data_IF_573241612014
#
_entry.id   IF_573241612014
#
_cell.length_a   1.000
_cell.length_b   1.000
_cell.length_c   1.000
_cell.angle_alpha   90.00
_cell.angle_beta   90.00
_cell.angle_gamma   90.00
#
_symmetry.space_group_name_H-M   'P 1'
#
loop_
_entity.id
_entity.type
_entity.pdbx_description
1 polymer ?
#
# COMPACT_ATOMS: atom_id res chain seq x y z
N UNK A 1 20.06 24.48 40.27
CA UNK A 1 19.44 24.85 39.60
C UNK A 1 20.01 24.81 38.10
N UNK A 2 21.29 24.20 38.19
CA UNK A 2 21.99 23.85 36.53
C UNK A 2 21.39 22.40 36.34
N UNK A 3 21.05 21.11 37.41
CA UNK A 3 20.34 20.09 37.57
C UNK A 3 19.21 20.01 36.93
N UNK A 4 18.19 21.06 37.21
CA UNK A 4 16.83 21.32 36.93
C UNK A 4 16.28 21.35 35.61
N UNK A 5 17.76 22.46 34.51
CA UNK A 5 17.43 22.87 33.40
C UNK A 5 17.58 21.57 32.22
N UNK A 6 18.98 20.69 32.62
CA UNK A 6 19.15 19.42 31.94
C UNK A 6 18.34 18.50 32.09
N UNK A 7 17.61 17.98 32.75
CA UNK A 7 16.71 17.40 32.93
C UNK A 7 15.01 17.82 32.10
N UNK A 8 14.93 18.62 32.33
CA UNK A 8 13.77 19.62 31.30
C UNK A 8 14.23 19.40 29.92
N UNK A 9 15.28 19.55 29.33
CA UNK A 9 16.26 19.41 28.15
C UNK A 9 16.01 18.03 27.67
N UNK A 10 16.40 16.84 28.45
CA UNK A 10 16.28 15.59 28.33
C UNK A 10 15.05 15.06 27.95
N UNK A 11 13.94 15.60 29.14
CA UNK A 11 12.86 15.33 28.59
C UNK A 11 12.28 15.96 27.61
N UNK A 12 12.71 16.74 26.83
CA UNK A 12 11.94 17.60 25.71
C UNK A 12 12.81 16.94 24.59
N UNK A 13 13.91 16.48 24.59
CA UNK A 13 14.43 15.95 23.47
C UNK A 13 13.99 14.55 23.28
N UNK A 14 13.94 13.67 24.19
CA UNK A 14 13.30 12.45 24.00
C UNK A 14 11.59 12.42 23.77
N UNK A 15 10.89 13.63 24.19
CA UNK A 15 9.65 13.53 23.74
C UNK A 15 9.56 13.81 22.41
N UNK A 16 10.28 14.79 21.76
CA UNK A 16 10.75 15.17 20.76
C UNK A 16 10.46 13.93 19.42
N UNK A 17 11.49 12.92 19.75
CA UNK A 17 11.80 11.99 18.72
C UNK A 17 10.90 10.91 18.83
N UNK A 18 9.85 10.61 19.92
CA UNK A 18 8.82 9.70 20.48
C UNK A 18 7.59 10.34 19.53
N UNK A 19 7.25 11.84 19.34
CA UNK A 19 6.24 12.42 18.91
C UNK A 19 6.68 12.29 16.96
N UNK A 20 7.64 12.33 16.62
CA UNK A 20 8.26 12.26 15.12
C UNK A 20 8.01 10.80 14.79
N UNK A 21 8.60 9.58 15.89
CA UNK A 21 7.82 8.57 15.59
C UNK A 21 6.61 8.37 15.47
N UNK A 22 6.00 8.70 16.58
CA UNK A 22 4.10 8.70 16.16
C UNK A 22 3.41 9.32 14.96
N UNK A 23 4.12 10.52 14.78
CA UNK A 23 3.57 11.51 13.21
C UNK A 23 4.05 10.44 12.60
N UNK A 24 5.37 9.52 12.12
CA UNK A 24 5.86 8.45 10.83
C UNK A 24 4.70 7.44 10.84
N UNK A 25 4.20 6.82 12.13
CA UNK A 25 3.29 5.76 12.03
C UNK A 25 1.73 6.45 11.94
N UNK A 26 1.43 7.49 11.74
CA UNK A 26 0.15 7.67 11.81
C UNK A 26 -0.35 7.94 10.67
N UNK A 27 -1.69 7.71 10.60
CA UNK A 27 -2.73 7.42 9.06
C UNK A 27 -2.42 8.85 8.57
N UNK A 28 -1.97 9.95 8.72
CA UNK A 28 -1.41 10.85 7.61
C UNK A 28 -0.33 10.81 6.78
N UNK A 29 0.44 10.06 7.48
CA UNK A 29 1.34 9.35 6.90
C UNK A 29 1.32 8.64 5.93
N UNK A 30 1.13 7.29 6.48
CA UNK A 30 0.73 6.19 6.16
C UNK A 30 -0.57 5.71 4.99
N UNK A 31 -1.38 6.55 4.88
CA UNK A 31 -2.33 6.15 4.41
C UNK A 31 -2.37 7.15 2.59
N UNK A 32 -1.66 7.92 2.49
CA UNK A 32 -1.19 8.63 1.28
C UNK A 32 -0.48 7.38 0.72
N UNK A 33 0.97 6.99 1.09
CA UNK A 33 1.33 5.90 0.65
C UNK A 33 0.64 4.99 0.34
N UNK A 34 -0.26 4.23 1.14
CA UNK A 34 -1.13 2.87 0.84
C UNK A 34 -2.07 3.30 -0.37
N UNK A 35 -2.25 4.62 -0.73
CA UNK A 35 -3.26 4.77 -1.69
C UNK A 35 -1.97 5.16 -3.10
N UNK A 36 -1.16 5.80 -2.69
CA UNK A 36 -0.34 6.00 -4.24
C UNK A 36 0.07 4.71 -4.55
N UNK A 37 0.95 3.66 -3.51
CA UNK A 37 1.41 2.20 -4.83
C UNK A 37 0.05 1.29 -4.34
N UNK A 38 -0.92 2.06 -4.29
CA UNK A 38 -1.75 1.05 -4.76
C UNK A 38 -2.02 -0.41 -4.12
N UNK A 39 -1.57 -0.09 -2.52
CA UNK A 39 -1.38 -1.46 -1.51
C UNK A 39 -2.53 -2.18 -1.11
N UNK A 40 -3.51 -1.56 -1.10
CA UNK A 40 -5.26 -2.20 -1.35
C UNK A 40 -5.53 -3.07 -2.06
N UNK A 41 -4.47 -3.52 -3.12
CA UNK A 41 -4.99 -4.41 -4.21
C UNK A 41 -4.03 -4.96 -3.93
N UNK A 42 -4.97 -6.94 -3.93
CA UNK A 42 -4.25 -7.75 -3.70
C UNK A 42 -4.32 -8.67 -4.83
N UNK A 43 -3.43 -9.19 -5.29
CA UNK A 43 -3.20 -10.14 -6.32
C UNK A 43 -3.11 -11.54 -5.96
N UNK A 44 -3.09 -12.39 -6.49
CA UNK A 44 -3.00 -13.65 -6.21
C UNK A 44 -2.99 -14.89 -7.40
N UNK A 45 -1.95 -15.59 -7.42
CA UNK A 45 -1.96 -17.13 -8.36
C UNK A 45 -2.90 -18.17 -7.46
N UNK A 46 -4.28 -18.48 -7.89
CA UNK A 46 -4.92 -19.67 -7.40
C UNK A 46 -4.47 -20.89 -7.01
N UNK A 47 -3.69 -21.35 -8.56
CA UNK A 47 -2.99 -22.21 -8.76
C UNK A 47 -1.67 -22.68 -7.93
N UNK A 48 -1.05 -21.74 -7.25
CA UNK A 48 -0.26 -21.81 -6.00
C UNK A 48 -0.70 -22.11 -4.59
N UNK A 49 0.07 -23.31 -4.49
CA UNK A 49 -0.46 -23.64 -2.83
C UNK A 49 0.02 -22.71 -1.83
N UNK A 50 -0.57 -22.97 -0.94
CA UNK A 50 -0.02 -22.16 0.63
C UNK A 50 0.94 -22.85 1.01
N UNK A 51 1.65 -23.74 0.54
CA UNK A 51 2.81 -24.51 1.12
C UNK A 51 4.27 -24.23 0.04
N UNK A 52 3.58 -23.89 -1.42
CA UNK A 52 4.64 -23.38 -2.33
C UNK A 52 5.25 -21.83 -1.87
N UNK A 53 4.77 -21.06 -1.49
CA UNK A 53 4.27 -19.99 -1.76
C UNK A 53 5.37 -19.81 -0.18
N UNK A 54 5.42 -20.90 0.30
CA UNK A 54 6.53 -20.73 1.96
C UNK A 54 8.05 -21.33 1.32
N UNK A 55 7.59 -22.52 0.31
CA UNK A 55 8.76 -22.96 -0.01
C UNK A 55 9.80 -22.65 -1.01
N UNK A 56 8.94 -21.73 -2.07
CA UNK A 56 9.66 -21.12 -3.47
C UNK A 56 9.98 -19.56 -3.33
N UNK A 57 11.86 -19.41 -3.41
CA UNK A 57 12.26 -18.50 -3.90
C UNK A 57 11.09 -17.85 -5.41
N UNK A 58 9.46 -17.83 -5.14
CA UNK A 58 8.43 -18.19 -5.74
C UNK A 58 8.44 -16.42 -6.98
N UNK A 59 8.50 -16.94 -7.87
CA UNK A 59 8.20 -16.33 -9.41
C UNK A 59 6.94 -15.58 -9.17
N UNK A 60 5.75 -15.58 -8.14
CA UNK A 60 5.03 -15.40 -8.24
C UNK A 60 5.04 -14.07 -6.83
N UNK A 61 5.22 -12.82 -7.52
CA UNK A 61 6.12 -11.75 -6.68
C UNK A 61 4.88 -10.40 -7.22
N UNK A 62 4.44 -10.29 -6.32
CA UNK A 62 3.38 -9.09 -6.66
C UNK A 62 4.04 -7.77 -6.28
N UNK A 63 4.37 -6.71 -7.18
CA UNK A 63 4.58 -5.49 -7.38
C UNK A 63 3.63 -4.44 -7.23
N UNK A 64 3.36 -3.86 -6.29
CA UNK A 64 2.51 -2.31 -6.12
C UNK A 64 3.64 -1.28 -6.32
N UNK A 65 3.47 -0.24 -7.76
CA UNK A 65 3.78 0.88 -7.74
C UNK A 65 2.86 2.20 -7.93
N UNK A 66 3.24 3.15 -7.94
CA UNK A 66 2.18 4.29 -8.57
C UNK A 66 1.31 3.95 -9.88
N UNK A 67 2.26 3.26 -11.03
CA UNK A 67 1.03 3.05 -11.96
C UNK A 67 0.49 2.08 -12.03
N UNK A 68 0.41 1.04 -11.00
CA UNK A 68 -0.61 0.30 -10.66
C UNK A 68 -0.01 -1.13 -9.70
N UNK A 69 -0.45 -1.96 -10.27
CA UNK A 69 0.23 -3.72 -9.59
C UNK A 69 0.33 -4.51 -10.44
N UNK A 70 1.50 -5.38 -10.59
CA UNK A 70 1.88 -6.30 -10.89
C UNK A 70 1.97 -7.57 -10.27
N UNK A 71 1.89 -8.98 -11.16
CA UNK A 71 1.66 -10.67 -10.18
C UNK A 71 2.93 -10.88 -11.49
N UNK A 72 3.79 -11.59 -11.45
CA UNK A 72 4.63 -12.48 -12.76
C UNK A 72 3.71 -14.04 -11.85
N UNK A 73 3.39 -14.95 -12.81
CA UNK A 73 2.94 -16.35 -12.49
C UNK A 73 3.91 -16.92 -13.56
N UNK A 74 3.55 -18.27 -13.90
CA UNK A 74 4.39 -19.02 -14.96
C UNK A 74 4.14 -18.80 -16.00
N UNK A 75 2.60 -18.07 -16.69
CA UNK A 75 1.72 -18.17 -17.39
C UNK A 75 1.40 -16.68 -18.22
N UNK A 76 2.57 -16.17 -17.44
CA UNK A 76 2.60 -14.47 -17.93
C UNK A 76 2.52 -13.60 -16.60
N UNK A 77 1.96 -12.40 -16.39
CA UNK A 77 1.79 -11.65 -16.00
C UNK A 77 0.44 -10.32 -16.12
N UNK A 78 0.03 -10.60 -14.76
CA UNK A 78 -1.31 -9.45 -14.39
C UNK A 78 -0.51 -8.33 -14.15
N UNK A 79 -1.29 -6.92 -15.15
CA UNK A 79 -1.00 -5.61 -14.85
C UNK A 79 -2.89 -4.43 -14.47
N UNK A 80 -2.66 -4.37 -13.23
CA UNK A 80 -3.89 -3.34 -13.13
C UNK A 80 -3.20 -2.12 -12.55
N UNK A 81 -3.62 -1.64 -13.79
CA UNK A 81 -3.31 0.14 -12.70
C UNK A 81 -4.40 0.84 -11.86
N UNK A 82 -6.04 0.07 -12.24
CA UNK A 82 -7.39 0.62 -11.71
C UNK A 82 -7.91 -0.71 -11.17
N UNK A 83 -8.35 -0.49 -9.53
CA UNK A 83 -9.55 -1.36 -8.94
C UNK A 83 -9.60 -0.87 -7.55
N UNK A 84 -11.06 -0.47 -8.38
CA UNK A 84 -11.87 0.03 -6.66
C UNK A 84 -13.25 -0.44 -6.66
N UNK A 85 -13.48 -0.52 -5.47
CA UNK A 85 -15.17 -1.01 -5.24
C UNK A 85 -15.61 -0.37 -4.22
N UNK A 86 -17.30 -0.23 -4.48
CA UNK A 86 -18.25 0.20 -3.39
C UNK A 86 -17.83 -0.92 -1.86
N UNK A 87 -18.26 -0.38 -0.69
CA UNK A 87 -17.86 -0.65 0.13
C UNK A 87 -18.03 -2.04 0.28
N UNK A 88 -19.67 -3.02 -0.36
CA UNK A 88 -19.71 -3.88 -0.05
C UNK A 88 -19.15 -5.09 -0.94
N UNK A 89 -18.06 -4.50 -1.63
CA UNK A 89 -17.32 -5.72 -2.81
C UNK A 89 -16.13 -5.79 -0.89
N UNK A 90 -15.69 -4.46 -0.85
CA UNK A 90 -14.49 -4.95 -0.26
C UNK A 90 -13.49 -6.20 1.15
N UNK A 91 -12.93 -6.47 0.60
CA UNK A 91 -12.37 -7.47 1.02
C UNK A 91 -13.04 -9.07 0.38
N UNK A 92 -13.42 -8.47 -0.72
CA UNK A 92 -14.63 -10.29 -1.38
C UNK A 92 -13.42 -10.55 -2.43
N UNK A 93 -13.66 -11.60 -2.35
CA UNK A 93 -12.23 -12.24 -3.73
C UNK A 93 -12.83 -12.47 -5.00
N UNK A 94 -12.08 -11.73 -6.36
CA UNK A 94 -12.71 -12.13 -7.23
C UNK A 94 -11.70 -12.16 -8.32
N UNK A 95 -12.06 -13.39 -9.29
CA UNK A 95 -11.13 -14.00 -10.55
C UNK A 95 -11.46 -13.39 -12.01
N UNK A 96 -10.17 -13.66 -11.87
CA UNK A 96 -9.86 -12.35 -13.30
C UNK A 96 -9.10 -13.17 -14.44
N UNK A 97 -9.67 -13.53 -15.39
CA UNK A 97 -9.04 -14.13 -16.49
C UNK A 97 -9.57 -13.78 -17.92
N UNK A 98 -8.38 -13.99 -18.56
CA UNK A 98 -7.98 -13.14 -20.30
C UNK A 98 -8.72 -14.22 -20.91
N UNK A 99 -9.75 -13.28 -21.80
CA UNK A 99 -10.95 -13.96 -22.87
C UNK A 99 -10.26 -13.38 -24.32
N UNK A 100 -10.78 -14.18 -25.18
CA UNK A 100 -10.62 -14.01 -26.46
C UNK A 100 -10.98 -12.30 -26.86
N UNK A 101 -11.86 -11.61 -26.62
CA UNK A 101 -12.20 -10.30 -26.75
C UNK A 101 -11.51 -9.26 -25.66
N UNK A 102 -11.12 -9.78 -24.44
CA UNK A 102 -10.29 -9.16 -23.06
C UNK A 102 -10.38 -9.91 -21.97
N UNK A 103 -11.26 -9.40 -21.25
CA UNK A 103 -10.99 -10.04 -19.60
C UNK A 103 -12.26 -10.50 -19.19
N UNK A 104 -12.83 -11.08 -18.65
CA UNK A 104 -14.01 -11.37 -17.15
C UNK A 104 -13.14 -11.52 -15.94
N UNK A 105 -14.29 -10.70 -15.38
CA UNK A 105 -14.17 -10.32 -13.68
C UNK A 105 -14.67 -11.06 -13.20
N UNK A 106 -15.05 -12.31 -12.48
CA UNK A 106 -16.59 -12.69 -11.79
C UNK A 106 -16.15 -12.80 -9.83
N UNK A 107 -17.37 -12.63 -9.33
CA UNK A 107 -17.35 -13.08 -7.98
C UNK A 107 -17.98 -14.60 -7.71
N UNK A 108 -18.37 -15.00 -8.78
CA UNK A 108 -19.24 -16.20 -8.49
C UNK A 108 -20.74 -15.88 -8.76
N UNK A 109 -21.37 -14.87 -8.68
CA UNK A 109 -22.64 -14.36 -8.80
C UNK A 109 -22.54 -13.70 -10.36
N UNK A 110 -21.91 -12.29 -10.37
CA UNK A 110 -22.14 -11.00 -11.13
C UNK A 110 -20.66 -12.01 -12.28
N UNK A 111 -20.89 -11.60 -13.57
CA UNK A 111 -19.58 -11.72 -14.74
C UNK A 111 -19.47 -10.56 -15.62
N UNK A 112 -18.64 -9.72 -15.14
CA UNK A 112 -17.88 -8.02 -15.95
C UNK A 112 -17.63 -8.83 -16.96
N UNK A 113 -17.53 -8.47 -18.30
CA UNK A 113 -16.58 -8.46 -19.20
C UNK A 113 -16.00 -7.10 -19.54
N UNK A 114 -14.95 -6.73 -19.92
CA UNK A 114 -14.18 -5.69 -20.24
C UNK A 114 -13.25 -6.23 -21.49
N UNK A 115 -12.57 -4.42 -21.57
CA UNK A 115 -11.09 -5.02 -22.96
C UNK A 115 -9.97 -4.13 -21.99
N UNK A 116 -9.24 -5.79 -21.99
CA UNK A 116 -7.34 -4.87 -22.13
C UNK A 116 -6.95 -3.90 -22.37
N UNK A 117 -6.39 -2.40 -21.90
CA UNK A 117 -6.08 -1.42 -22.09
C UNK A 117 -6.94 -0.51 -21.34
N UNK A 118 -8.19 -0.70 -21.41
CA UNK A 118 -10.04 -0.05 -21.29
C UNK A 118 -9.96 -0.02 -19.73
N UNK A 119 -10.27 1.42 -19.03
CA UNK A 119 -10.99 1.88 -18.09
C UNK A 119 -12.59 1.82 -17.62
N UNK A 120 -13.11 0.72 -17.16
CA UNK A 120 -14.22 0.12 -17.40
C UNK A 120 -15.26 0.31 -15.87
N UNK A 121 -16.03 0.77 -15.95
CA UNK A 121 -17.17 1.05 -14.25
C UNK A 121 -18.27 -0.21 -14.42
N UNK A 122 -18.34 -1.03 -14.12
CA UNK A 122 -19.37 -1.47 -13.74
C UNK A 122 -20.71 -1.34 -12.78
N UNK A 123 -21.59 -2.10 -12.96
CA UNK A 123 -22.64 -1.93 -12.24
C UNK A 123 -23.07 -3.31 -12.08
N UNK A 124 -22.49 -3.73 -10.44
CA UNK A 124 -23.15 -5.59 -10.52
C UNK A 124 -23.88 -5.32 -8.89
N UNK A 125 -24.21 -6.59 -8.80
CA UNK A 125 -25.45 -6.67 -8.03
C UNK A 125 -25.57 -5.93 -6.51
N UNK A 126 -24.12 -6.20 -6.15
CA UNK A 126 -24.13 -5.17 -4.61
C UNK A 126 -23.45 -3.99 -4.64
N UNK A 127 -22.88 -3.53 -5.52
CA UNK A 127 -22.63 -2.45 -6.03
C UNK A 127 -21.67 -1.97 -7.35
N UNK A 128 -20.76 -1.25 -7.22
CA UNK A 128 -20.01 -0.88 -8.35
C UNK A 128 -18.80 -0.93 -8.54
N UNK A 129 -18.00 -1.61 -9.40
CA UNK A 129 -16.64 -1.88 -9.77
C UNK A 129 -15.94 -0.73 -10.69
N UNK A 130 -14.58 -0.18 -10.46
CA UNK A 130 -13.97 0.41 -11.34
C UNK A 130 -12.73 -0.32 -11.50
N UNK A 131 -12.16 -1.26 -12.72
CA UNK A 131 -11.18 -1.54 -13.03
C UNK A 131 -10.48 -0.89 -14.54
N UNK A 132 -9.15 -0.92 -14.67
CA UNK A 132 -8.25 -0.76 -15.74
C UNK A 132 -7.43 -2.31 -15.62
N UNK A 133 -7.26 -3.27 -16.72
CA UNK A 133 -6.50 -4.19 -16.98
C UNK A 133 -5.91 -4.01 -17.51
N UNK A 134 -4.64 -4.13 -18.09
CA UNK A 134 -3.52 -3.63 -18.53
C UNK A 134 -3.25 -4.49 -19.54
N UNK A 135 -2.71 -5.63 -18.85
CA UNK A 135 -2.38 -7.06 -18.52
C UNK A 135 -2.94 -8.55 -18.10
N UNK A 136 -2.65 -9.20 -19.11
CA UNK A 136 -3.30 -10.63 -18.42
C UNK A 136 -2.07 -11.95 -18.42
N UNK A 137 -2.12 -12.95 -17.48
CA UNK A 137 -1.85 -13.87 -18.69
C UNK A 137 -2.45 -14.91 -19.37
N UNK A 138 -1.95 -15.77 -19.98
CA UNK A 138 -2.50 -16.73 -21.24
C UNK A 138 -4.11 -17.18 -20.73
N UNK A 139 -4.64 -17.06 -22.29
CA UNK A 139 -6.63 -17.03 -22.06
C UNK A 139 -6.59 -18.38 -21.24
N UNK A 140 -8.02 -17.92 -19.78
CA UNK A 140 -8.36 -18.79 -18.98
C UNK A 140 -7.72 -18.85 -17.76
N UNK A 141 -6.55 -18.68 -17.87
CA UNK A 141 -5.27 -18.42 -16.40
C UNK A 141 -6.20 -17.37 -15.62
N UNK A 142 -6.52 -17.97 -14.70
CA UNK A 142 -7.27 -17.22 -13.22
C UNK A 142 -6.48 -16.56 -12.54
N UNK A 143 -6.67 -15.46 -12.16
CA UNK A 143 -5.58 -14.93 -11.38
C UNK A 143 -7.16 -13.98 -9.96
N UNK A 144 -6.55 -14.06 -8.73
CA UNK A 144 -7.65 -13.63 -8.16
C UNK A 144 -7.17 -12.62 -7.57
N UNK A 145 -8.23 -11.17 -7.63
CA UNK A 145 -8.29 -10.16 -7.16
C UNK A 145 -9.03 -9.70 -5.57
N UNK A 146 -8.42 -9.01 -4.96
CA UNK A 146 -9.31 -8.13 -4.02
C UNK A 146 -8.74 -6.67 -3.67
N UNK A 147 -9.69 -5.89 -3.05
CA UNK A 147 -9.20 -4.68 -2.76
C UNK A 147 -9.87 -4.54 -0.91
N UNK A 148 -8.64 -4.94 -0.65
CA UNK A 148 -8.54 -4.28 0.97
C UNK A 148 -9.10 -3.21 1.27
N UNK A 149 -9.83 -2.95 2.81
CA UNK A 149 -10.12 -1.76 3.56
C UNK A 149 -8.99 -0.80 4.12
N UNK A 150 -8.97 0.48 3.25
CA UNK A 150 -7.64 1.17 3.81
C UNK A 150 -7.38 1.12 5.34
N UNK A 151 -8.08 0.79 6.25
CA UNK A 151 -7.98 0.83 7.62
C UNK A 151 -7.07 -0.64 7.88
N UNK A 152 -7.43 -1.66 7.10
CA UNK A 152 -6.69 -2.68 7.44
C UNK A 152 -5.31 -3.41 7.33
N UNK A 153 -5.15 -2.18 5.34
CA UNK A 153 -4.18 -2.16 4.51
C UNK A 153 -3.16 -0.97 5.73
N UNK A 154 -3.35 -0.23 6.20
CA UNK A 154 -2.74 0.56 6.97
C UNK A 154 -2.37 0.23 8.60
N UNK A 155 -3.37 -0.67 8.92
CA UNK A 155 -2.56 -1.30 10.47
C UNK A 155 -1.18 -1.91 9.75
N UNK A 156 -1.91 -3.27 8.87
CA UNK A 156 -0.91 -3.81 8.66
C UNK A 156 0.45 -3.12 8.41
N UNK A 157 0.71 -1.89 7.64
CA UNK A 157 1.66 -1.39 6.92
C UNK A 157 2.74 -0.62 8.76
N UNK A 158 1.63 -0.25 9.51
CA UNK A 158 2.10 0.23 10.72
C UNK A 158 2.78 -1.11 11.98
N UNK A 159 2.13 -2.40 11.52
CA UNK A 159 2.48 -3.51 12.13
C UNK A 159 3.98 -3.92 11.77
N UNK A 160 4.36 -3.56 10.22
CA UNK A 160 5.25 -4.19 9.66
C UNK A 160 6.57 -3.26 9.80
N UNK A 161 5.99 -2.08 10.24
CA UNK A 161 6.80 -0.92 10.31
C UNK A 161 8.00 -0.59 11.89
N UNK A 162 8.78 -0.53 11.68
CA UNK A 162 9.52 -0.48 12.79
C UNK A 162 10.60 1.15 12.36
N UNK A 163 9.53 2.34 13.93
CA UNK A 163 10.20 3.40 14.03
C UNK A 163 11.07 3.57 15.20
N UNK A 164 12.13 3.84 15.42
CA UNK A 164 12.98 4.03 16.36
C UNK A 164 14.22 5.31 16.13
N UNK A 165 13.96 5.49 17.45
CA UNK A 165 15.99 6.37 18.45
C UNK A 165 17.24 5.57 17.84
N UNK A 166 17.73 6.07 16.85
CA UNK A 166 19.19 5.52 16.62
C UNK A 166 20.00 5.97 17.98
N UNK A 167 20.08 5.61 18.89
CA UNK A 167 21.06 5.71 19.87
C UNK A 167 20.53 6.78 21.01
N UNK A 168 21.08 7.19 22.20
CA UNK A 168 20.01 7.80 23.26
C UNK A 168 20.36 9.32 22.95
N UNK A 169 19.24 10.00 22.53
CA UNK A 169 18.89 11.20 22.86
C UNK A 169 19.94 11.87 20.93
N UNK A 170 20.07 10.80 20.05
CA UNK A 170 20.66 11.69 18.96
C UNK A 170 20.00 12.10 17.98
N UNK A 171 18.30 12.48 17.79
CA UNK A 171 17.36 12.54 17.18
C UNK A 171 17.10 12.03 15.99
N UNK A 172 18.52 11.30 15.68
CA UNK A 172 17.95 10.11 14.30
C UNK A 172 17.64 9.05 14.95
N UNK A 173 16.17 9.34 13.69
CA UNK A 173 15.05 8.02 13.97
C UNK A 173 15.29 7.35 12.34
N UNK A 174 15.73 5.64 12.80
CA UNK A 174 15.80 4.50 12.26
C UNK A 174 14.01 4.25 12.02
N UNK A 175 14.32 3.59 10.45
CA UNK A 175 12.99 3.14 9.89
C UNK A 175 13.42 1.65 9.37
N UNK A 176 12.57 0.88 9.63
CA UNK A 176 12.75 -0.53 9.05
C UNK A 176 11.39 -1.26 9.00
N UNK A 177 11.57 -2.22 7.79
CA UNK A 177 10.38 -3.08 7.93
C UNK A 177 10.29 -3.92 7.00
N UNK A 178 9.39 -5.08 7.80
CA UNK A 178 9.71 -6.31 7.71
C UNK A 178 8.53 -6.75 6.70
N UNK A 179 8.89 -7.70 5.60
CA UNK A 179 7.92 -7.62 4.20
C UNK A 179 8.56 -9.33 3.69
N UNK A 180 8.24 -9.69 2.44
CA UNK A 180 8.66 -11.08 2.11
C UNK A 180 8.90 -10.51 1.06
N UNK A 181 8.70 -9.49 -0.06
CA UNK A 181 9.97 -9.02 -0.78
C UNK A 181 10.25 -7.95 -0.51
N UNK A 182 11.42 -7.51 -0.84
CA UNK A 182 12.30 -6.38 -0.62
C UNK A 182 12.43 -5.16 -1.36
N UNK A 183 12.44 -5.72 -2.24
CA UNK A 183 11.98 -4.76 -3.13
C UNK A 183 10.71 -3.56 -3.18
N UNK A 184 9.95 -4.40 -2.87
CA UNK A 184 8.29 -4.04 -2.38
C UNK A 184 8.73 -3.13 -0.94
N UNK A 185 9.06 -3.56 -0.12
CA UNK A 185 9.91 -3.26 1.61
C UNK A 185 9.74 -2.15 1.36
N UNK A 186 11.56 -1.88 0.39
CA UNK A 186 12.02 -0.54 0.00
C UNK A 186 11.27 0.42 -0.56
N UNK A 187 10.38 -0.15 -1.47
CA UNK A 187 9.57 1.27 -2.30
C UNK A 187 8.57 1.75 -1.07
N UNK A 188 8.03 0.84 -0.29
CA UNK A 188 7.22 1.22 0.92
C UNK A 188 8.06 2.39 1.91
N UNK A 189 9.01 2.04 2.24
CA UNK A 189 9.74 2.54 3.36
C UNK A 189 10.12 3.70 3.08
N UNK A 190 10.76 3.96 1.32
CA UNK A 190 11.08 5.26 0.39
C UNK A 190 9.86 6.19 0.09
N UNK A 191 8.40 5.46 0.62
CA UNK A 191 7.20 6.44 0.19
C UNK A 191 7.01 7.12 1.58
N UNK A 192 7.10 6.46 2.89
CA UNK A 192 7.14 6.66 3.95
C UNK A 192 8.00 7.75 4.35
N UNK A 193 9.06 8.31 3.99
CA UNK A 193 10.25 9.21 4.28
C UNK A 193 9.96 10.16 3.40
N UNK A 194 9.23 10.30 2.24
CA UNK A 194 8.85 10.94 1.13
C UNK A 194 7.76 11.61 1.78
N UNK A 195 6.58 11.12 2.10
CA UNK A 195 5.62 11.76 2.52
C UNK A 195 5.43 12.00 3.66
N UNK A 196 6.53 11.64 5.60
CA UNK A 196 7.12 12.81 6.07
C UNK A 196 7.72 13.93 5.93
N UNK A 197 8.30 14.09 4.80
CA UNK A 197 9.37 14.94 4.50
C UNK A 197 8.41 16.42 4.23
N UNK A 198 7.20 15.62 3.27
CA UNK A 198 6.39 16.55 2.32
C UNK A 198 4.98 17.21 3.37
N UNK A 199 4.68 16.24 4.37
CA UNK A 199 4.17 16.71 5.51
C UNK A 199 5.02 18.29 6.22
N UNK A 200 6.18 17.91 6.95
CA UNK A 200 7.00 18.51 7.54
C UNK A 200 7.02 19.84 7.00
N UNK A 201 7.38 19.78 5.35
CA UNK A 201 7.54 21.02 4.92
C UNK A 201 6.39 21.95 4.78
N UNK A 202 5.06 21.01 4.95
CA UNK A 202 3.83 21.44 4.71
C UNK A 202 3.73 22.81 5.89
N UNK A 203 3.73 22.09 6.90
CA UNK A 203 3.79 22.46 8.39
C UNK A 203 4.55 23.48 8.69
N UNK A 204 5.66 23.46 8.24
CA UNK A 204 6.62 24.75 8.09
C UNK A 204 6.31 25.84 7.41
N UNK A 205 5.83 25.60 6.48
CA UNK A 205 5.02 26.82 5.93
C UNK A 205 4.04 27.48 6.03
N UNK A 206 3.29 26.90 6.95
CA UNK A 206 2.14 27.38 7.75
C UNK A 206 1.76 27.70 8.69
N UNK A 207 3.08 27.32 9.47
CA UNK A 207 3.23 28.20 10.52
C UNK A 207 3.85 29.57 10.14
N UNK A 208 5.05 29.93 9.38
CA UNK A 208 5.90 31.15 9.08
C UNK A 208 4.62 31.57 8.07
N UNK A 209 3.74 31.52 6.97
CA UNK A 209 2.85 32.19 7.09
C UNK A 209 1.62 32.84 8.16
N UNK A 210 1.24 32.02 9.00
CA UNK A 210 0.62 32.59 10.69
C UNK A 210 1.32 33.56 11.28
N UNK A 211 2.52 33.50 10.92
CA UNK A 211 3.59 34.39 11.96
C UNK A 211 3.99 35.74 10.96
N UNK A 212 3.24 35.78 10.05
CA UNK A 212 3.29 37.03 8.97
C UNK A 212 1.69 37.99 8.52
N UNK A 213 1.08 36.73 9.27
CA UNK A 213 -0.54 37.70 9.34
C UNK A 213 -0.86 38.54 10.59
N UNK A 214 0.46 38.82 10.95
CA UNK A 214 0.13 40.24 12.39
C UNK A 214 0.78 41.29 11.77
#
# INVERSE_FOLDING_TARGET
>A
ALGADISELIGSEVSKAQAEAELIRSRMILEPVVNLLHLRIRLSDPNIGALDRIKSNSTDTQINKPEGVSLKTEDGEAKISQFNVSQEYLNQPFTLTRSATGFVLTNGFDDFKGQIGKGHLFKGTDGQIQITVNDLPADGYPINITKQSLQTTTEQINTDLSVVEKGKQTGIIQLSMTGANQQQTSLILKQIVLSYIDQNQSRGSEETTKTISF
#
